data_IF_321767031568
#
_entry.id   IF_321767031568
#
_cell.length_a   1.000
_cell.length_b   1.000
_cell.length_c   1.000
_cell.angle_alpha   90.00
_cell.angle_beta   90.00
_cell.angle_gamma   90.00
#
_symmetry.space_group_name_H-M   'P 1'
#
loop_
_entity.id
_entity.type
_entity.pdbx_description
1 polymer ?
#
# COMPACT_ATOMS: atom_id res chain seq x y z
N UNK A 1 -26.19 -29.60 -22.13
CA UNK A 1 -24.51 -29.54 -22.12
C UNK A 1 -23.84 -28.92 -21.12
N UNK A 2 -23.22 -29.23 -20.30
CA UNK A 2 -22.85 -28.24 -18.71
C UNK A 2 -21.43 -27.93 -19.41
N UNK A 3 -21.63 -26.64 -19.28
CA UNK A 3 -20.22 -25.94 -18.94
C UNK A 3 -19.18 -26.64 -18.26
N UNK A 4 -17.88 -27.32 -18.41
CA UNK A 4 -16.72 -27.39 -17.63
C UNK A 4 -16.14 -26.45 -16.84
N UNK A 5 -16.07 -26.34 -15.58
CA UNK A 5 -15.29 -24.98 -15.38
C UNK A 5 -13.92 -25.79 -14.74
N UNK A 6 -12.34 -25.34 -15.21
CA UNK A 6 -11.41 -26.06 -14.75
C UNK A 6 -10.74 -24.98 -13.61
N UNK A 7 -10.76 -25.32 -12.58
CA UNK A 7 -9.98 -24.01 -11.55
C UNK A 7 -8.40 -24.83 -11.31
N UNK A 8 -7.07 -23.99 -11.48
CA UNK A 8 -5.93 -24.65 -10.81
C UNK A 8 -5.35 -23.29 -9.69
N UNK A 9 -4.46 -24.04 -9.22
CA UNK A 9 -3.81 -22.75 -8.57
C UNK A 9 -2.41 -23.28 -8.32
N UNK A 10 -1.50 -21.76 -8.94
CA UNK A 10 -0.24 -22.06 -9.49
C UNK A 10 0.77 -20.99 -8.13
N UNK A 11 1.66 -21.50 -7.73
CA UNK A 11 2.56 -20.82 -7.60
C UNK A 11 4.08 -20.99 -7.80
N UNK A 12 4.08 -19.25 -8.11
CA UNK A 12 5.21 -18.87 -8.74
C UNK A 12 6.61 -17.85 -7.72
N UNK A 13 7.46 -18.46 -7.40
CA UNK A 13 8.75 -18.15 -6.21
C UNK A 13 9.29 -17.76 -7.23
N UNK A 14 10.60 -16.66 -7.37
CA UNK A 14 11.63 -16.05 -7.61
C UNK A 14 11.09 -14.87 -8.98
N UNK A 15 10.14 -14.48 -9.00
CA UNK A 15 9.78 -13.96 -10.52
C UNK A 15 10.69 -12.75 -10.37
N UNK A 16 12.01 -12.54 -11.47
CA UNK A 16 12.42 -10.80 -11.82
C UNK A 16 11.36 -10.63 -11.98
N UNK A 17 11.28 -9.87 -11.51
CA UNK A 17 10.28 -8.86 -12.40
C UNK A 17 10.57 -7.69 -13.19
N UNK A 18 11.89 -7.49 -13.86
CA UNK A 18 12.46 -6.49 -14.33
C UNK A 18 12.46 -7.14 -15.98
N UNK A 19 11.78 -7.98 -16.24
CA UNK A 19 11.53 -8.69 -17.59
C UNK A 19 10.05 -8.30 -17.94
N UNK A 20 9.13 -8.41 -17.02
CA UNK A 20 7.77 -8.57 -17.30
C UNK A 20 6.55 -7.37 -17.02
N UNK A 21 7.16 -6.45 -16.31
CA UNK A 21 6.22 -5.43 -15.65
C UNK A 21 7.20 -3.75 -15.65
N UNK A 22 7.67 -3.31 -16.44
CA UNK A 22 8.69 -1.88 -16.50
C UNK A 22 8.29 -1.08 -15.04
N UNK A 23 7.10 -1.60 -14.34
CA UNK A 23 7.23 -0.69 -13.20
C UNK A 23 8.05 -0.80 -11.88
N UNK A 24 8.40 -2.17 -11.66
CA UNK A 24 9.16 -2.32 -10.39
C UNK A 24 10.11 -3.55 -10.96
N UNK A 25 11.33 -3.67 -10.40
CA UNK A 25 12.25 -4.68 -10.12
C UNK A 25 12.24 -5.17 -8.93
N UNK A 26 12.73 -6.49 -9.01
CA UNK A 26 12.68 -7.00 -7.29
C UNK A 26 12.41 -8.69 -8.01
N UNK A 27 12.64 -9.64 -6.27
CA UNK A 27 12.08 -10.64 -6.35
C UNK A 27 11.11 -10.91 -5.80
N UNK A 28 10.03 -11.80 -5.80
CA UNK A 28 9.25 -11.64 -5.32
C UNK A 28 8.04 -13.21 -5.58
N UNK A 29 7.38 -13.37 -5.25
CA UNK A 29 6.12 -14.40 -5.06
C UNK A 29 4.44 -14.00 -6.27
N UNK A 30 4.05 -14.95 -6.84
CA UNK A 30 2.58 -14.89 -7.00
C UNK A 30 1.76 -16.03 -6.83
N UNK A 31 0.71 -16.13 -6.53
CA UNK A 31 -0.31 -17.01 -5.90
C UNK A 31 -1.60 -16.76 -6.72
N UNK A 32 -1.98 -17.72 -7.47
CA UNK A 32 -3.31 -17.13 -8.10
C UNK A 32 -4.14 -18.40 -8.28
N UNK A 33 -5.22 -18.15 -8.64
CA UNK A 33 -6.03 -19.14 -9.14
C UNK A 33 -6.60 -18.60 -10.47
N UNK A 34 -6.56 -19.51 -11.38
CA UNK A 34 -7.30 -19.67 -12.88
C UNK A 34 -8.70 -20.41 -13.63
N UNK A 35 -9.34 -19.83 -14.05
CA UNK A 35 -10.66 -20.54 -14.22
C UNK A 35 -10.69 -20.72 -16.11
N UNK A 36 -10.47 -21.78 -16.45
CA UNK A 36 -10.67 -21.78 -17.56
C UNK A 36 -12.34 -22.61 -18.18
N UNK A 37 -12.79 -21.84 -19.17
CA UNK A 37 -13.82 -22.18 -19.79
C UNK A 37 -13.50 -23.39 -20.73
N UNK A 38 -14.48 -24.43 -21.12
CA UNK A 38 -14.03 -25.20 -21.99
C UNK A 38 -15.34 -25.71 -22.23
N UNK A 39 -15.65 -25.48 -23.64
CA UNK A 39 -16.88 -25.23 -24.77
C UNK A 39 -17.22 -26.76 -25.33
N UNK A 40 -17.75 -26.82 -25.83
CA UNK A 40 -18.69 -28.33 -26.85
C UNK A 40 -17.40 -28.77 -27.58
N UNK A 41 -16.38 -28.17 -28.26
CA UNK A 41 -15.35 -27.96 -29.20
C UNK A 41 -14.26 -28.30 -28.99
N UNK A 42 -13.81 -28.38 -27.78
CA UNK A 42 -12.33 -28.32 -26.43
C UNK A 42 -12.69 -27.11 -26.06
N UNK A 43 -11.15 -26.99 -25.74
CA UNK A 43 -10.78 -25.86 -25.10
C UNK A 43 -10.88 -24.59 -25.93
N UNK A 44 -12.50 -23.93 -26.07
CA UNK A 44 -12.59 -22.77 -26.71
C UNK A 44 -12.00 -21.84 -25.54
N UNK A 45 -10.84 -21.16 -26.07
CA UNK A 45 -9.87 -19.90 -24.97
C UNK A 45 -10.88 -18.64 -25.27
N UNK A 46 -12.21 -18.51 -25.17
CA UNK A 46 -12.92 -17.79 -24.93
C UNK A 46 -12.56 -17.17 -23.42
N UNK A 47 -11.47 -16.86 -23.13
CA UNK A 47 -10.74 -15.93 -22.00
C UNK A 47 -10.35 -17.16 -20.94
N UNK A 48 -9.41 -16.63 -20.03
CA UNK A 48 -8.79 -17.33 -19.18
C UNK A 48 -9.14 -16.41 -17.98
N UNK A 49 -10.14 -16.07 -16.81
CA UNK A 49 -10.52 -15.75 -15.53
C UNK A 49 -9.10 -15.54 -15.05
N UNK A 50 -8.40 -14.92 -14.61
CA UNK A 50 -7.08 -15.22 -13.75
C UNK A 50 -7.48 -14.36 -12.75
N UNK A 51 -6.92 -14.58 -11.49
CA UNK A 51 -6.93 -13.69 -10.09
C UNK A 51 -5.86 -14.13 -9.37
N UNK A 52 -5.07 -13.04 -8.25
CA UNK A 52 -3.76 -13.20 -7.72
C UNK A 52 -3.08 -12.48 -6.82
N UNK A 53 -2.67 -12.58 -5.84
CA UNK A 53 -1.82 -11.80 -5.35
C UNK A 53 -0.05 -12.25 -5.56
N UNK A 54 0.63 -11.01 -6.23
CA UNK A 54 1.45 -10.91 -6.15
C UNK A 54 2.30 -9.67 -4.96
N UNK A 55 3.19 -10.51 -4.18
CA UNK A 55 4.09 -10.24 -3.22
C UNK A 55 5.70 -9.87 -3.26
N UNK A 56 6.41 -8.52 -3.27
CA UNK A 56 7.53 -8.37 -3.69
C UNK A 56 8.14 -7.78 -2.10
N UNK A 57 8.77 -8.85 -1.49
CA UNK A 57 9.75 -8.04 -0.50
C UNK A 57 10.76 -7.54 -0.55
N UNK A 58 11.27 -7.08 -1.33
CA UNK A 58 12.17 -5.95 -1.61
C UNK A 58 12.41 -5.72 -3.48
N UNK A 59 12.33 -4.29 -3.72
CA UNK A 59 12.48 -3.86 -5.14
C UNK A 59 12.75 -2.34 -5.06
N UNK A 60 12.68 -1.91 -6.02
CA UNK A 60 12.63 -0.94 -6.79
C UNK A 60 11.59 -0.55 -7.65
N UNK A 61 10.58 1.04 -7.89
CA UNK A 61 10.09 1.45 -8.72
C UNK A 61 10.42 2.25 -9.08
N UNK A 62 10.51 1.69 -10.71
CA UNK A 62 11.41 2.64 -11.73
C UNK A 62 10.61 3.72 -12.67
N UNK A 63 9.89 4.02 -12.13
CA UNK A 63 8.82 5.13 -12.60
C UNK A 63 9.53 6.57 -11.58
N UNK A 64 10.84 6.69 -11.51
CA UNK A 64 11.39 7.63 -10.91
C UNK A 64 11.33 8.18 -9.59
N UNK A 65 11.61 9.36 -9.36
CA UNK A 65 11.55 9.32 -7.72
C UNK A 65 9.98 10.17 -7.55
N UNK A 66 9.32 9.10 -6.98
CA UNK A 66 8.14 9.18 -6.56
C UNK A 66 7.53 10.56 -5.49
N UNK A 67 8.46 10.86 -4.49
CA UNK A 67 8.14 11.84 -3.80
C UNK A 67 8.57 13.52 -4.94
N UNK A 68 9.44 13.55 -5.62
CA UNK A 68 9.08 14.53 -6.47
C UNK A 68 7.66 14.52 -7.58
N UNK A 69 7.09 13.59 -7.86
CA UNK A 69 6.06 13.59 -8.67
C UNK A 69 5.01 13.64 -8.03
N UNK A 70 4.66 13.37 -6.38
CA UNK A 70 3.71 13.03 -5.83
C UNK A 70 3.61 14.70 -5.05
N UNK A 71 4.43 14.84 -4.18
CA UNK A 71 4.52 15.99 -3.14
C UNK A 71 5.38 16.89 -3.91
N UNK A 72 4.48 17.71 -4.78
CA UNK A 72 4.52 18.62 -6.03
C UNK A 72 4.81 20.44 -5.26
N UNK A 73 5.39 21.28 -5.63
CA UNK A 73 5.42 23.01 -5.02
C UNK A 73 3.90 23.10 -4.53
N UNK A 74 2.68 22.64 -5.71
CA UNK A 74 0.85 22.62 -5.21
C UNK A 74 0.43 21.77 -4.44
N UNK A 75 0.74 20.56 -4.21
CA UNK A 75 0.97 19.68 -2.54
C UNK A 75 0.81 20.66 -1.19
N UNK A 76 2.08 21.15 -1.69
CA UNK A 76 2.85 22.21 -0.82
C UNK A 76 1.94 23.14 -0.13
N UNK A 77 1.76 24.42 -1.45
CA UNK A 77 0.96 25.23 -1.28
C UNK A 77 -0.85 25.39 -0.67
N UNK A 78 -0.96 23.73 -0.92
CA UNK A 78 -2.52 23.38 -0.50
C UNK A 78 -2.01 23.32 1.23
N UNK A 79 -1.48 22.33 1.36
CA UNK A 79 -1.15 22.32 3.13
C UNK A 79 -0.95 23.71 3.50
N UNK A 80 0.38 24.39 3.43
CA UNK A 80 0.54 25.96 3.79
C UNK A 80 -0.60 26.73 3.98
N UNK A 81 -1.22 26.98 2.94
CA UNK A 81 -2.97 27.43 3.02
C UNK A 81 -3.98 27.27 4.26
N UNK A 82 -3.63 25.92 4.67
CA UNK A 82 -4.71 25.33 5.91
C UNK A 82 -3.71 25.56 6.71
N UNK A 83 -2.86 25.29 7.19
CA UNK A 83 -2.13 25.85 8.09
C UNK A 83 -1.33 26.57 8.68
N UNK A 84 -1.67 27.71 7.84
CA UNK A 84 -1.58 28.96 7.78
C UNK A 84 0.27 29.48 8.02
N UNK A 85 1.32 28.81 7.79
CA UNK A 85 2.39 28.11 8.36
C UNK A 85 3.48 27.94 6.94
N UNK A 86 4.98 28.16 6.93
CA UNK A 86 5.58 27.48 6.41
C UNK A 86 5.91 25.63 6.64
N UNK A 87 6.01 24.69 6.15
CA UNK A 87 6.71 23.49 5.96
C UNK A 87 8.34 23.26 6.01
N UNK A 88 8.56 22.28 6.83
CA UNK A 88 10.23 22.68 6.73
C UNK A 88 10.82 21.89 5.65
N UNK A 89 11.48 22.85 5.18
CA UNK A 89 12.02 22.82 3.65
C UNK A 89 13.40 21.53 3.77
N UNK A 90 13.46 21.57 4.62
CA UNK A 90 14.94 20.52 4.64
C UNK A 90 14.53 18.96 4.50
N UNK A 91 12.98 18.51 5.54
CA UNK A 91 12.33 17.63 5.25
C UNK A 91 11.44 17.30 4.07
N UNK A 92 10.84 18.35 3.53
CA UNK A 92 10.54 18.47 1.93
C UNK A 92 11.77 18.17 0.95
N UNK A 93 12.66 18.33 1.06
CA UNK A 93 14.01 18.46 0.27
C UNK A 93 14.11 16.94 0.37
N UNK A 94 14.36 16.11 1.60
CA UNK A 94 14.31 15.34 1.94
C UNK A 94 13.52 13.54 1.13
N UNK A 95 12.49 13.84 1.32
CA UNK A 95 11.35 13.00 0.71
C UNK A 95 11.12 13.37 -0.47
N UNK A 96 11.38 14.54 -1.52
CA UNK A 96 11.65 15.17 -3.03
C UNK A 96 12.78 13.77 -3.75
N UNK A 97 13.99 13.55 -2.53
CA UNK A 97 14.89 12.61 -3.31
C UNK A 97 14.34 11.01 -3.09
N UNK A 98 13.63 10.50 -2.06
CA UNK A 98 13.15 9.27 -1.40
C UNK A 98 13.13 8.47 -2.72
N UNK A 99 13.98 8.05 -3.28
CA UNK A 99 13.82 6.98 -4.41
C UNK A 99 13.25 5.55 -4.33
N UNK A 100 11.90 5.51 -4.74
CA UNK A 100 11.18 4.51 -4.89
C UNK A 100 11.66 3.03 -4.41
N UNK A 101 11.95 3.10 -3.30
CA UNK A 101 12.47 1.68 -2.87
C UNK A 101 11.83 0.87 -1.96
N UNK A 102 11.25 -0.29 -2.82
CA UNK A 102 9.72 -1.32 -1.99
C UNK A 102 10.68 -1.64 -1.11
N UNK A 103 9.52 -1.61 -0.60
CA UNK A 103 9.34 -2.85 1.30
C UNK A 103 8.28 -3.47 0.85
N UNK A 104 7.86 -4.70 0.78
CA UNK A 104 6.53 -4.93 1.05
C UNK A 104 5.60 -4.45 0.22
N UNK A 105 6.05 -4.79 -0.57
CA UNK A 105 4.61 -4.34 -2.21
C UNK A 105 3.91 -5.65 -2.34
N UNK A 106 2.75 -5.44 -1.80
CA UNK A 106 1.37 -6.57 -2.52
C UNK A 106 0.58 -5.61 -3.56
N UNK A 107 0.63 -6.75 -4.49
CA UNK A 107 -0.87 -6.60 -5.40
C UNK A 107 -1.56 -7.38 -5.59
N UNK A 108 -2.93 -7.36 -5.76
CA UNK A 108 -3.90 -8.32 -5.81
C UNK A 108 -4.58 -7.63 -7.02
N UNK A 109 -4.97 -8.82 -7.98
CA UNK A 109 -5.51 -8.20 -9.46
C UNK A 109 -6.63 -9.95 -9.78
N UNK A 110 -7.48 -9.35 -10.33
CA UNK A 110 -8.18 -10.03 -11.21
C UNK A 110 -8.35 -9.39 -12.67
N UNK A 111 -8.65 -10.23 -13.66
CA UNK A 111 -8.32 -10.18 -15.08
C UNK A 111 -9.54 -11.06 -15.99
N UNK A 112 -9.66 -10.58 -16.74
CA UNK A 112 -10.85 -11.19 -17.49
C UNK A 112 -10.65 -10.52 -18.85
N UNK A 113 -11.30 -11.40 -20.04
CA UNK A 113 -10.96 -11.04 -21.25
C UNK A 113 -10.46 -9.59 -21.68
N UNK A 114 -10.89 -8.63 -20.98
CA UNK A 114 -11.05 -7.45 -21.21
C UNK A 114 -10.27 -6.29 -20.81
N UNK A 115 -10.34 -6.82 -19.49
CA UNK A 115 -9.65 -6.19 -18.30
C UNK A 115 -8.46 -6.57 -17.04
N UNK A 116 -7.86 -5.64 -16.50
CA UNK A 116 -6.59 -6.52 -15.69
C UNK A 116 -7.40 -5.12 -14.63
N UNK A 117 -8.65 -5.82 -13.65
CA UNK A 117 -8.70 -5.34 -12.39
C UNK A 117 -7.69 -5.33 -11.21
N UNK A 118 -6.78 -4.12 -11.14
CA UNK A 118 -6.31 -3.94 -9.52
C UNK A 118 -7.08 -3.82 -8.76
N UNK A 119 -7.10 -4.84 -7.31
CA UNK A 119 -8.37 -4.62 -6.59
C UNK A 119 -7.76 -4.19 -4.76
N UNK A 120 -6.32 -4.19 -5.42
CA UNK A 120 -5.55 -3.62 -4.11
C UNK A 120 -4.17 -3.89 -4.32
N UNK A 121 -3.59 -2.52 -4.45
CA UNK A 121 -1.79 -2.20 -4.51
C UNK A 121 -1.54 -1.58 -3.42
N UNK A 122 -0.62 -1.98 -2.59
CA UNK A 122 -0.29 -1.84 -0.83
C UNK A 122 1.69 -1.63 -1.26
N UNK A 123 2.48 -0.91 -1.35
CA UNK A 123 3.42 -0.51 -0.85
C UNK A 123 4.32 0.10 0.56
N UNK A 124 5.17 -0.81 0.91
CA UNK A 124 5.73 0.43 2.17
C UNK A 124 7.27 0.80 1.97
N UNK A 125 7.57 2.25 2.43
CA UNK A 125 8.79 2.99 2.12
C UNK A 125 8.74 2.89 3.51
N UNK A 126 10.39 3.12 4.35
CA UNK A 126 10.74 3.37 5.60
C UNK A 126 9.88 5.45 6.32
N UNK A 127 9.78 5.96 4.86
CA UNK A 127 9.29 7.55 5.19
C UNK A 127 7.88 7.62 4.84
N UNK A 128 7.45 6.60 4.13
CA UNK A 128 5.70 6.64 3.72
C UNK A 128 5.33 5.05 3.17
N UNK A 129 3.65 5.36 3.15
CA UNK A 129 3.26 4.00 2.09
C UNK A 129 2.51 4.62 1.71
N UNK A 130 2.24 3.81 0.42
CA UNK A 130 1.23 4.07 -0.43
C UNK A 130 0.18 2.72 -0.87
N UNK A 131 -1.08 3.25 -0.94
CA UNK A 131 -2.50 2.58 -0.92
C UNK A 131 -3.18 2.78 -2.88
N UNK A 132 -3.00 2.20 -3.47
CA UNK A 132 -3.78 2.08 -4.87
C UNK A 132 -4.98 1.29 -4.99
N UNK A 133 -5.69 1.19 -6.27
CA UNK A 133 -6.47 0.73 -6.52
C UNK A 133 -6.83 1.15 -8.26
N UNK A 134 -7.53 0.07 -8.82
CA UNK A 134 -7.38 0.52 -10.12
C UNK A 134 -7.64 -0.29 -11.31
N UNK A 135 -7.41 -0.11 -12.83
CA UNK A 135 -8.17 -1.05 -13.85
C UNK A 135 -6.96 -0.87 -14.97
N UNK A 136 -6.39 -1.77 -15.64
CA UNK A 136 -5.50 -1.95 -16.75
C UNK A 136 -6.80 -2.26 -17.62
N UNK A 137 -6.96 -1.50 -19.00
CA UNK A 137 -7.43 -2.14 -20.37
C UNK A 137 -6.84 -3.12 -21.35
N UNK A 138 -6.94 -3.94 -21.70
CA UNK A 138 -5.77 -4.63 -22.65
C UNK A 138 -5.94 -4.10 -24.38
N UNK A 139 -7.15 -3.56 -24.30
CA UNK A 139 -7.36 -2.89 -25.73
C UNK A 139 -6.63 -1.97 -26.62
N UNK A 140 -6.16 -0.93 -25.06
CA UNK A 140 -4.72 -0.46 -25.77
C UNK A 140 -4.04 -0.03 -24.09
N UNK A 141 -3.79 -1.16 -23.29
CA UNK A 141 -2.87 -1.00 -22.54
C UNK A 141 -2.92 0.20 -21.30
N UNK A 142 -4.05 0.66 -21.13
CA UNK A 142 -4.20 1.83 -20.77
C UNK A 142 -4.35 1.56 -19.35
N UNK A 143 -3.79 2.20 -18.04
CA UNK A 143 -3.73 2.00 -16.83
C UNK A 143 -4.92 3.40 -16.30
N UNK A 144 -5.55 3.00 -15.12
CA UNK A 144 -6.61 3.79 -14.59
C UNK A 144 -6.43 4.05 -12.90
N UNK A 145 -5.34 4.28 -12.00
CA UNK A 145 -5.44 3.48 -10.67
C UNK A 145 -6.19 5.21 -10.17
N UNK A 146 -6.40 5.06 -8.90
CA UNK A 146 -6.47 6.19 -7.68
C UNK A 146 -6.25 5.41 -6.46
N UNK A 147 -5.31 6.81 -5.37
CA UNK A 147 -5.51 6.07 -4.45
C UNK A 147 -4.66 7.54 -2.83
N UNK A 148 -4.03 7.01 -2.02
CA UNK A 148 -3.66 7.26 -1.20
C UNK A 148 -1.94 7.32 -1.09
N UNK A 149 -0.91 8.29 -1.05
CA UNK A 149 0.19 8.52 -0.62
C UNK A 149 0.58 9.31 0.84
N UNK A 150 0.75 8.61 1.46
CA UNK A 150 0.38 8.35 2.76
C UNK A 150 2.13 8.93 4.16
N UNK A 151 2.13 9.68 4.58
CA UNK A 151 3.13 10.29 5.06
C UNK A 151 3.23 9.66 6.23
N UNK A 152 4.42 9.04 6.65
CA UNK A 152 4.21 8.35 8.33
C UNK A 152 4.08 9.22 9.61
N UNK A 153 3.68 9.11 10.83
CA UNK A 153 4.15 9.95 11.49
C UNK A 153 4.88 10.57 11.85
N UNK A 154 6.48 9.91 11.75
CA UNK A 154 7.39 10.45 12.17
C UNK A 154 7.76 11.73 11.37
N UNK A 155 7.12 11.40 9.96
CA UNK A 155 7.84 12.32 9.01
C UNK A 155 6.69 13.66 8.76
N UNK A 156 5.61 13.37 9.41
CA UNK A 156 4.11 14.35 9.17
C UNK A 156 5.07 15.43 10.63
N UNK A 157 5.62 14.94 11.45
CA UNK A 157 5.40 15.40 12.55
C UNK A 157 7.08 16.41 12.07
N UNK A 158 7.79 16.34 11.54
CA UNK A 158 9.70 16.46 10.97
C UNK A 158 8.94 17.30 10.31
N UNK A 159 8.06 17.30 8.89
CA UNK A 159 7.41 18.11 7.94
C UNK A 159 6.45 19.51 8.86
N UNK A 160 6.16 19.53 9.55
CA UNK A 160 5.29 20.22 10.62
C UNK A 160 5.46 20.17 12.00
N UNK A 161 6.33 21.41 12.33
CA UNK A 161 6.75 21.43 13.73
C UNK A 161 5.91 22.11 15.10
N UNK A 162 4.96 22.30 14.42
CA UNK A 162 3.96 22.85 15.12
C UNK A 162 2.72 22.20 14.82
N UNK A 163 2.63 21.30 16.92
CA UNK A 163 1.36 20.34 16.72
C UNK A 163 0.06 20.76 16.38
N UNK A 164 0.10 21.97 16.73
CA UNK A 164 -1.33 22.58 16.29
C UNK A 164 -2.36 22.17 14.75
N UNK A 165 -1.32 23.23 14.43
CA UNK A 165 -1.20 23.22 12.75
C UNK A 165 -0.93 21.48 12.30
N UNK A 166 -0.05 20.84 12.86
CA UNK A 166 -0.42 19.22 12.39
C UNK A 166 -1.42 18.58 12.83
N UNK A 167 -2.14 18.94 13.69
CA UNK A 167 -3.24 18.24 13.85
C UNK A 167 -4.42 18.67 13.14
N UNK A 168 -4.32 19.58 12.35
CA UNK A 168 -5.33 20.14 11.17
C UNK A 168 -5.82 19.22 10.08
N UNK A 169 -4.24 19.05 9.71
CA UNK A 169 -4.20 17.91 8.51
C UNK A 169 -3.71 16.52 8.49
N UNK A 170 -3.43 16.01 9.44
CA UNK A 170 -2.83 14.37 9.97
C UNK A 170 -4.38 13.32 9.97
N UNK A 171 -4.31 12.74 10.00
CA UNK A 171 -5.82 11.30 10.27
C UNK A 171 -5.17 11.60 11.71
N UNK A 172 -6.56 10.52 12.47
CA UNK A 172 -6.44 9.75 13.91
C UNK A 172 -5.09 9.43 13.92
N UNK A 173 -4.19 8.87 13.21
CA UNK A 173 -2.65 8.19 13.28
C UNK A 173 -1.72 8.97 13.26
N UNK A 174 -2.30 9.94 13.25
CA UNK A 174 -0.90 11.15 12.61
C UNK A 174 -0.15 11.38 11.60
N UNK A 175 -0.93 10.85 10.33
CA UNK A 175 -0.65 10.73 8.90
C UNK A 175 -1.29 11.76 8.23
N UNK A 176 -0.24 12.04 7.31
CA UNK A 176 -0.74 13.00 6.37
C UNK A 176 -0.65 12.34 4.78
N UNK A 177 -2.33 12.46 4.33
CA UNK A 177 -2.87 11.17 3.25
C UNK A 177 -2.58 12.59 2.03
N UNK A 178 -1.91 12.17 1.12
CA UNK A 178 -1.84 13.02 -0.34
C UNK A 178 -2.68 11.81 -1.38
N UNK A 179 -4.11 12.12 -1.48
CA UNK A 179 -4.66 11.79 -2.49
C UNK A 179 -3.83 11.50 -4.19
N UNK A 180 -3.84 10.25 -4.84
CA UNK A 180 -2.71 10.65 -6.02
C UNK A 180 -3.88 9.81 -7.28
N UNK A 181 -3.54 10.22 -8.30
CA UNK A 181 -4.11 9.50 -9.46
C UNK A 181 -2.75 8.74 -10.22
N UNK A 182 -2.98 7.39 -10.71
CA UNK A 182 -1.70 6.56 -12.14
C UNK A 182 -2.40 6.85 -13.35
N UNK A 183 -2.29 7.27 -14.47
CA UNK A 183 -2.69 7.04 -15.61
C UNK A 183 -1.73 6.98 -16.63
N UNK A 184 -2.14 6.58 -17.55
CA UNK A 184 -0.93 6.20 -18.92
C UNK A 184 -0.57 4.77 -19.14
N UNK A 185 -0.26 4.30 -19.80
CA UNK A 185 0.02 3.27 -20.24
C UNK A 185 1.62 2.08 -19.31
N UNK A 186 1.35 0.93 -19.88
CA UNK A 186 2.51 0.44 -18.81
C UNK A 186 3.99 0.28 -19.01
N UNK A 187 4.32 0.99 -20.26
CA UNK A 187 5.29 1.88 -20.57
C UNK A 187 5.55 2.95 -20.36
N UNK A 188 4.50 3.99 -19.93
CA UNK A 188 4.55 5.21 -19.64
C UNK A 188 3.46 5.60 -19.08
N UNK A 189 3.67 5.71 -17.32
CA UNK A 189 3.09 5.73 -16.34
C UNK A 189 3.38 7.31 -15.93
N UNK A 190 1.95 7.98 -15.70
CA UNK A 190 2.25 8.99 -14.84
C UNK A 190 1.46 9.00 -13.34
N UNK A 191 2.44 9.33 -12.41
CA UNK A 191 1.93 9.23 -11.09
C UNK A 191 1.91 10.78 -11.04
N UNK A 192 0.68 11.05 -10.09
CA UNK A 192 0.52 12.35 -10.30
C UNK A 192 -0.86 12.99 -8.98
N UNK A 193 -0.21 13.68 -7.86
CA UNK A 193 -1.40 14.34 -7.14
C UNK A 193 -2.26 14.51 -7.61
N UNK A 194 -3.60 13.95 -6.44
CA UNK A 194 -4.97 14.58 -7.59
C UNK A 194 -5.40 15.60 -6.06
N UNK A 195 -4.92 16.94 -7.21
CA UNK A 195 -5.22 18.60 -6.35
C UNK A 195 -6.52 18.88 -6.02
N UNK A 196 -7.62 18.23 -6.81
CA UNK A 196 -9.04 18.47 -6.63
C UNK A 196 -9.21 18.23 -5.25
N UNK A 197 -9.24 16.42 -4.99
CA UNK A 197 -9.46 15.75 -3.89
C UNK A 197 -8.95 16.45 -3.12
N UNK A 198 -7.62 16.71 -2.74
CA UNK A 198 -6.56 17.06 -1.99
C UNK A 198 -6.99 18.66 -1.37
N UNK A 199 -7.55 19.27 -2.58
CA UNK A 199 -8.30 20.28 -1.79
C UNK A 199 -10.06 20.67 -0.94
N UNK A 200 -10.15 19.64 -1.77
CA UNK A 200 -11.66 19.75 -1.44
C UNK A 200 -11.35 18.97 0.32
N UNK A 201 -10.64 18.02 0.38
CA UNK A 201 -10.73 17.37 1.67
C UNK A 201 -9.36 18.36 2.79
N UNK A 202 -9.00 19.22 2.30
CA UNK A 202 -8.31 20.23 3.04
C UNK A 202 -9.38 21.36 3.40
N UNK A 203 -10.07 21.92 2.76
CA UNK A 203 -11.25 22.64 2.83
C UNK A 203 -12.18 22.42 3.69
N UNK A 204 -12.72 20.72 4.09
CA UNK A 204 -13.32 20.06 5.29
C UNK A 204 -12.95 20.26 6.32
N UNK A 205 -11.09 20.39 6.48
CA UNK A 205 -10.66 20.35 7.55
C UNK A 205 -10.76 21.87 8.17
N UNK A 206 -10.77 22.89 7.53
CA UNK A 206 -11.19 24.53 8.22
C UNK A 206 -12.08 24.42 8.84
N UNK A 207 -13.18 23.98 9.19
CA UNK A 207 -14.39 23.89 9.58
C UNK A 207 -14.26 22.88 10.41
N UNK A 208 -13.86 21.72 10.44
CA UNK A 208 -13.94 20.73 11.91
C UNK A 208 -13.21 21.38 13.57
N UNK A 209 -13.75 21.65 14.13
CA UNK A 209 -13.72 21.86 16.25
C UNK A 209 -12.22 21.13 15.88
N UNK A 210 -11.10 21.79 16.61
CA UNK A 210 -10.19 21.56 16.91
C UNK A 210 -10.56 19.93 17.66
N UNK A 211 -10.39 19.17 17.66
CA UNK A 211 -10.19 17.83 18.73
C UNK A 211 -9.76 17.60 19.63
N UNK A 212 -10.71 18.36 20.68
CA UNK A 212 -9.77 18.68 22.03
C UNK A 212 -9.68 17.41 22.38
N UNK A 213 -8.14 17.28 22.87
CA UNK A 213 -7.03 15.97 23.62
C UNK A 213 -8.30 15.39 24.27
N UNK A 214 -8.43 14.26 24.47
CA UNK A 214 -9.34 13.61 25.05
C UNK A 214 -8.80 13.53 26.42
N UNK A 215 -9.61 13.23 27.33
CA UNK A 215 -8.99 13.94 28.73
C UNK A 215 -7.99 13.19 29.32
N UNK A 216 -7.30 13.91 30.23
CA UNK A 216 -6.83 13.67 31.18
C UNK A 216 -7.06 12.67 31.71
N UNK A 217 -6.70 10.90 31.62
CA UNK A 217 -7.20 9.88 32.58
C UNK A 217 -6.90 10.52 34.12
N UNK A 218 -8.15 11.08 34.56
CA UNK A 218 -7.91 11.04 36.41
C UNK A 218 -7.03 10.26 37.13
N UNK A 219 -5.63 11.09 37.66
CA UNK A 219 -5.20 10.20 38.56
C UNK A 219 -5.30 9.37 39.63
N UNK A 220 -4.91 7.95 39.39
CA UNK A 220 -5.39 6.56 39.87
C UNK A 220 -4.57 6.94 41.27
N UNK A 221 -5.26 7.65 42.35
CA UNK A 221 -5.00 7.79 43.59
C UNK A 221 -4.10 6.57 44.41
N UNK A 222 -3.14 6.38 44.51
CA UNK A 222 -2.19 5.35 45.52
C UNK A 222 -3.01 4.90 46.39
N UNK A 223 -3.55 3.51 46.25
CA UNK A 223 -3.84 2.03 46.99
C UNK A 223 -2.82 1.21 47.30
N UNK A 224 -2.29 1.56 48.34
CA UNK A 224 -1.90 0.46 48.95
C UNK A 224 -1.10 -1.09 48.72
N UNK A 225 0.10 -0.94 48.67
CA UNK A 225 0.59 -2.27 49.07
C UNK A 225 -0.26 -3.23 49.63
N UNK A 226 -0.26 -4.44 49.64
CA UNK A 226 0.56 -5.68 50.63
C UNK A 226 0.77 -6.88 49.48
N UNK A 227 2.31 -7.22 49.71
CA UNK A 227 2.22 -8.44 50.43
C UNK A 227 3.39 -9.74 48.76
N UNK A 228 4.43 -9.25 49.04
CA UNK A 228 5.49 -10.63 48.65
C UNK A 228 4.50 -12.28 48.91
N UNK A 229 4.32 -13.35 47.78
CA UNK A 229 5.16 -13.90 47.97
C UNK A 229 5.76 -14.91 46.89
N UNK A 230 6.82 -15.51 47.43
CA UNK A 230 7.40 -16.32 46.33
C UNK A 230 6.60 -17.55 46.35
N UNK A 231 7.12 -18.61 44.92
CA UNK A 231 6.98 -19.64 45.22
C UNK A 231 7.86 -19.64 43.41
N UNK A 232 9.14 -19.55 42.88
CA UNK A 232 9.26 -21.57 42.70
C UNK A 232 9.21 -21.59 41.06
N UNK A 233 10.28 -21.62 40.56
CA UNK A 233 10.77 -22.86 39.19
C UNK A 233 10.84 -23.45 39.45
N UNK A 234 10.60 -24.53 38.42
CA UNK A 234 10.90 -25.99 38.13
C UNK A 234 10.22 -26.43 36.86
N UNK A 235 10.78 -27.24 36.25
CA UNK A 235 10.86 -27.90 34.66
C UNK A 235 9.84 -28.13 33.80
N UNK A 236 10.46 -27.31 32.77
CA UNK A 236 10.62 -28.25 31.29
C UNK A 236 9.30 -28.70 30.63
N UNK A 237 9.18 -27.71 29.77
CA UNK A 237 9.19 -28.72 28.51
C UNK A 237 8.98 -27.42 27.27
N UNK A 238 10.27 -27.92 26.39
CA UNK A 238 10.77 -26.92 25.05
C UNK A 238 9.43 -28.08 24.04
N UNK A 239 8.63 -27.92 23.27
CA UNK A 239 8.49 -28.18 21.72
C UNK A 239 8.11 -28.01 20.69
N UNK A 240 8.79 -27.91 20.03
CA UNK A 240 8.76 -27.12 18.60
C UNK A 240 7.27 -27.20 17.87
N UNK A 241 7.23 -26.10 16.89
CA UNK A 241 7.42 -26.16 15.34
C UNK A 241 6.28 -26.96 14.70
N UNK A 242 4.95 -26.21 14.49
CA UNK A 242 4.65 -26.88 13.21
C UNK A 242 4.72 -26.00 12.72
N UNK A 243 5.44 -26.27 10.86
CA UNK A 243 5.55 -25.69 10.03
C UNK A 243 4.77 -26.12 8.75
N UNK A 244 3.84 -26.20 8.60
CA UNK A 244 2.78 -27.39 7.49
C UNK A 244 3.41 -26.56 6.33
N UNK A 245 4.34 -27.06 5.60
CA UNK A 245 4.70 -27.12 4.26
C UNK A 245 4.26 -28.30 3.42
N UNK A 246 3.37 -28.57 2.66
CA UNK A 246 2.73 -29.38 1.76
C UNK A 246 4.11 -29.44 0.32
N UNK A 247 4.79 -30.34 0.61
CA UNK A 247 5.90 -30.93 -0.41
C UNK A 247 4.78 -31.68 -1.49
N UNK A 248 4.98 -31.30 -3.05
CA UNK A 248 4.14 -31.57 -3.82
C UNK A 248 5.76 -32.20 -5.05
N UNK A 249 5.92 -33.82 -4.57
CA UNK A 249 6.47 -34.18 -5.65
C UNK A 249 6.34 -34.76 -7.24
N UNK A 250 6.72 -33.79 -8.24
CA UNK A 250 6.90 -34.18 -9.45
C UNK A 250 7.54 -35.51 -10.07
N UNK A 251 7.15 -36.53 -10.26
CA UNK A 251 7.89 -37.75 -10.85
C UNK A 251 7.56 -37.33 -12.45
N UNK A 252 9.30 -37.80 -12.77
CA UNK A 252 9.69 -37.78 -14.20
C UNK A 252 8.33 -37.54 -15.27
#
# INVERSE_FOLDING_TARGET
SENQICKTQFVVDNLEAGKVIPLISGTGSLVGDAEVKIGENGIETQGIDFSGTFVLAKGKLLVGDIGEKVLTDEVWNIFKKTIAQDVNSKAVNKLKKEAGNISDLKLSFNTNDSETNITDMQWKNPDFNAYLNGSLKKADGVLEASGNFVLSKQISAELILNKEALKKIVNVSGEISVPVKVSGTISEIVLAPDLEILTQNMENLKDKPLVKDEKEVPDVKQGATPNKKKNQTKNGMTTNVDQDVFKVIIGE
#
